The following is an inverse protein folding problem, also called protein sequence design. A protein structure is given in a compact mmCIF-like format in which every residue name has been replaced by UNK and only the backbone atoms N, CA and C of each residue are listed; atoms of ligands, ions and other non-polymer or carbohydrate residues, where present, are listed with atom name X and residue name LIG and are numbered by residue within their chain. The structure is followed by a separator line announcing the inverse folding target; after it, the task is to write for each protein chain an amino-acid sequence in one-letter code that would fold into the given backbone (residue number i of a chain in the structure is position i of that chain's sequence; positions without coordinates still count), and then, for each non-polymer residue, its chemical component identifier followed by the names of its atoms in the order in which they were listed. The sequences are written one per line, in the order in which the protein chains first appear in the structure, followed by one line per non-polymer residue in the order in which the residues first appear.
data_IF_708344703762
#
_entry.id   IF_708344703762
#
_cell.length_a   1.000
_cell.length_b   1.000
_cell.length_c   1.000
_cell.angle_alpha   90.00
_cell.angle_beta   90.00
_cell.angle_gamma   90.00
#
_symmetry.space_group_name_H-M   'P 1'
#
loop_
_entity.id
_entity.type
_entity.pdbx_description
1 polymer ?
#
# COMPACT_ATOMS: atom_id res chain seq x y z
N UNK A 1 13.65 46.74 11.32
CA UNK A 1 14.37 46.04 11.63
C UNK A 1 14.37 45.63 13.06
N UNK A 2 14.24 44.42 13.20
CA UNK A 2 14.10 43.24 14.45
C UNK A 2 14.20 42.29 13.81
N UNK A 3 15.37 41.21 14.04
CA UNK A 3 15.83 40.13 14.47
C UNK A 3 15.25 39.39 15.09
N UNK A 4 14.50 38.58 14.48
CA UNK A 4 13.61 37.25 15.48
C UNK A 4 14.59 36.22 15.08
N UNK A 5 15.60 36.22 15.99
CA UNK A 5 16.41 35.10 16.21
C UNK A 5 15.54 33.55 16.58
N UNK A 6 15.57 32.79 16.19
CA UNK A 6 14.97 31.60 16.13
C UNK A 6 16.12 30.38 16.90
N UNK A 7 16.04 30.31 18.57
CA UNK A 7 17.06 29.39 18.87
C UNK A 7 16.26 28.15 18.97
N UNK A 8 16.98 26.93 18.42
CA UNK A 8 16.62 25.84 18.12
C UNK A 8 17.51 25.05 19.25
N UNK A 9 16.20 25.03 20.65
CA UNK A 9 16.92 23.88 21.61
C UNK A 9 16.81 22.53 21.00
N UNK A 10 17.79 22.14 20.80
CA UNK A 10 17.95 20.48 20.66
C UNK A 10 18.10 20.16 22.49
N UNK A 11 16.67 19.73 22.71
CA UNK A 11 17.14 18.27 23.72
C UNK A 11 17.04 17.05 23.08
N UNK A 12 18.68 16.45 23.82
CA UNK A 12 18.86 16.03 23.40
C UNK A 12 18.88 14.73 24.86
N UNK A 13 17.36 14.33 24.78
CA UNK A 13 17.20 12.86 26.06
C UNK A 13 17.63 11.67 25.45
N UNK A 14 18.95 11.20 25.85
CA UNK A 14 19.29 10.16 25.88
C UNK A 14 18.60 9.44 27.30
N UNK A 15 17.76 9.32 26.87
CA UNK A 15 17.70 7.91 28.03
C UNK A 15 17.86 6.11 27.14
N UNK A 16 19.06 5.68 27.95
CA UNK A 16 19.63 4.68 27.60
C UNK A 16 18.56 3.52 28.20
N UNK A 17 17.76 2.62 27.50
CA UNK A 17 17.26 1.32 27.47
C UNK A 17 18.92 0.49 27.76
N UNK A 18 19.55 -0.07 28.27
CA UNK A 18 20.11 -0.99 28.48
C UNK A 18 19.11 -2.62 28.79
N UNK A 19 19.22 -2.93 27.27
CA UNK A 19 18.83 -4.11 27.06
C UNK A 19 19.67 -5.24 26.92
N UNK A 20 20.30 -6.01 27.92
CA UNK A 20 20.92 -7.01 27.50
C UNK A 20 20.59 -8.04 26.73
N UNK A 21 20.99 -8.47 25.87
CA UNK A 21 20.74 -9.22 24.16
C UNK A 21 21.74 -10.01 25.05
N UNK A 22 22.08 -11.06 26.01
CA UNK A 22 22.94 -12.25 25.50
C UNK A 22 21.64 -13.59 25.72
N UNK A 23 21.02 -13.79 24.69
CA UNK A 23 20.56 -15.40 24.89
C UNK A 23 21.03 -15.92 23.00
N UNK A 24 21.97 -16.91 23.21
CA UNK A 24 22.14 -17.38 22.05
C UNK A 24 21.10 -18.10 21.53
N UNK A 25 20.41 -17.27 20.28
CA UNK A 25 19.59 -18.00 19.45
C UNK A 25 20.31 -18.88 18.09
N UNK A 26 19.95 -20.27 18.46
CA UNK A 26 20.05 -21.48 17.82
C UNK A 26 18.82 -21.02 16.58
N UNK A 27 19.09 -20.46 15.57
CA UNK A 27 17.71 -20.22 14.59
C UNK A 27 17.30 -21.45 14.26
N UNK A 28 16.65 -21.85 14.77
CA UNK A 28 15.08 -22.92 14.01
C UNK A 28 14.76 -21.89 13.05
N UNK A 29 15.10 -21.92 12.06
CA UNK A 29 15.04 -21.96 10.47
C UNK A 29 13.31 -22.11 10.42
N UNK A 30 12.31 -22.10 11.17
CA UNK A 30 10.67 -21.97 10.45
C UNK A 30 10.61 -21.39 9.78
N UNK A 31 10.40 -21.86 8.51
CA UNK A 31 9.93 -21.19 7.10
C UNK A 31 8.57 -20.72 7.93
N UNK A 32 8.60 -19.15 8.15
CA UNK A 32 7.65 -18.78 8.82
C UNK A 32 6.52 -18.30 7.33
N UNK A 33 4.74 -18.73 7.92
CA UNK A 33 3.96 -18.89 7.36
C UNK A 33 3.42 -17.45 6.51
N UNK A 34 4.03 -15.92 7.11
CA UNK A 34 4.24 -14.66 6.24
C UNK A 34 5.67 -14.19 5.67
N UNK A 35 5.03 -13.67 4.67
CA UNK A 35 5.93 -13.17 3.50
C UNK A 35 5.55 -11.36 3.52
N UNK A 36 6.71 -10.72 3.09
CA UNK A 36 7.03 -9.10 2.87
C UNK A 36 7.11 -8.69 1.49
N UNK A 37 6.27 -8.29 0.37
CA UNK A 37 7.49 -8.48 -0.59
C UNK A 37 6.50 -7.07 -1.31
N UNK A 38 7.66 -6.52 -1.29
CA UNK A 38 6.90 -4.59 -2.66
C UNK A 38 6.00 -4.34 -1.37
N UNK A 39 6.34 -4.10 -0.46
CA UNK A 39 5.26 -3.66 0.24
C UNK A 39 3.93 -4.40 0.30
N UNK A 40 3.94 -5.36 0.46
CA UNK A 40 2.58 -6.32 0.71
C UNK A 40 2.63 -7.71 1.61
N UNK A 41 1.81 -7.85 2.31
CA UNK A 41 1.79 -8.98 3.09
C UNK A 41 1.11 -10.31 2.10
N UNK A 42 1.86 -11.16 2.33
CA UNK A 42 1.80 -12.31 1.61
C UNK A 42 1.87 -13.67 2.76
N UNK A 43 0.59 -14.27 3.20
CA UNK A 43 0.59 -15.05 3.96
C UNK A 43 0.15 -16.98 2.77
N UNK A 44 0.53 -17.71 3.20
CA UNK A 44 0.51 -19.11 3.05
C UNK A 44 -0.83 -19.55 3.44
N UNK A 45 -1.89 -20.00 3.02
CA UNK A 45 -3.51 -20.88 3.28
C UNK A 45 -3.15 -22.16 2.22
N UNK A 46 -4.09 -22.65 3.16
CA UNK A 46 -4.65 -24.36 2.61
C UNK A 46 -5.96 -24.15 2.32
N UNK A 47 -6.60 -24.94 1.06
CA UNK A 47 -7.44 -24.75 0.75
C UNK A 47 -8.19 -25.86 1.19
N UNK A 48 -9.64 -26.24 1.03
CA UNK A 48 -10.11 -27.77 1.67
C UNK A 48 -9.59 -28.88 1.14
N UNK A 49 -8.77 -28.81 -0.15
CA UNK A 49 -8.52 -30.01 -0.80
C UNK A 49 -6.93 -30.31 -0.67
N UNK A 50 -6.73 -29.22 0.61
CA UNK A 50 -4.94 -29.26 1.28
C UNK A 50 -4.58 -28.86 -0.18
N UNK A 51 -4.59 -27.95 -1.05
CA UNK A 51 -3.72 -26.81 -1.99
C UNK A 51 -3.34 -25.73 -1.55
N UNK A 52 -1.82 -25.85 -1.17
CA UNK A 52 -1.61 -24.32 -0.72
C UNK A 52 -1.93 -23.49 -1.82
N UNK A 53 -2.05 -22.16 -1.31
CA UNK A 53 -2.52 -20.92 -2.20
C UNK A 53 -1.89 -19.75 -1.08
N UNK A 54 -1.21 -18.81 -1.78
CA UNK A 54 -0.52 -17.35 -1.29
C UNK A 54 -1.36 -16.06 -1.44
N UNK A 55 -1.91 -15.55 -0.37
CA UNK A 55 -2.91 -15.10 -0.04
C UNK A 55 -2.14 -13.52 0.63
N UNK A 56 -2.72 -12.48 -0.28
CA UNK A 56 -2.32 -10.82 0.11
C UNK A 56 -3.31 -10.61 1.65
N UNK A 57 -2.94 -10.50 2.01
CA UNK A 57 -3.44 -9.78 3.12
C UNK A 57 -3.91 -7.85 3.49
N UNK A 58 -5.45 -7.58 4.15
CA UNK A 58 -5.85 -6.66 3.44
C UNK A 58 -6.60 -6.05 4.49
N UNK A 59 -6.23 -5.42 5.35
CA UNK A 59 -7.25 -4.74 6.35
C UNK A 59 -7.72 -3.70 6.09
N UNK A 60 -8.12 -2.92 4.62
CA UNK A 60 -8.99 -2.24 3.93
C UNK A 60 -9.63 -2.69 3.57
N UNK A 61 -9.52 -3.98 3.09
CA UNK A 61 -10.87 -5.18 2.50
C UNK A 61 -11.89 -5.56 3.49
N UNK A 62 -13.42 -4.65 2.84
CA UNK A 62 -14.37 -4.85 3.80
C UNK A 62 -15.09 -6.07 3.50
N UNK A 63 -16.30 -6.28 4.41
CA UNK A 63 -16.83 -7.45 4.60
C UNK A 63 -16.04 -8.73 4.62
N UNK A 64 -14.73 -8.95 4.81
CA UNK A 64 -14.18 -10.37 5.19
C UNK A 64 -13.98 -11.08 3.18
N UNK A 65 -13.90 -10.73 2.66
CA UNK A 65 -14.08 -11.00 1.08
C UNK A 65 -12.61 -11.30 0.66
N UNK A 66 -12.90 -13.02 0.09
CA UNK A 66 -11.59 -12.92 -0.81
C UNK A 66 -11.34 -12.67 -2.17
N UNK A 67 -10.63 -11.84 -2.64
CA UNK A 67 -10.59 -11.83 -4.30
C UNK A 67 -9.49 -13.10 -4.52
N UNK A 68 -9.87 -13.77 -5.60
CA UNK A 68 -9.65 -14.67 -5.92
C UNK A 68 -9.22 -14.97 -7.12
N UNK A 69 -8.26 -15.03 -7.98
CA UNK A 69 -8.17 -14.94 -9.38
C UNK A 69 -8.65 -16.68 -10.34
N UNK A 70 -8.33 -16.39 -11.46
CA UNK A 70 -9.27 -17.05 -12.42
C UNK A 70 -8.99 -18.55 -11.88
N UNK A 71 -7.57 -18.42 -11.99
CA UNK A 71 -6.91 -20.19 -11.76
C UNK A 71 -7.03 -20.57 -10.41
N UNK A 72 -6.78 -20.00 -9.61
CA UNK A 72 -7.77 -20.18 -7.77
C UNK A 72 -9.21 -20.69 -7.83
N UNK A 73 -9.90 -19.87 -8.99
CA UNK A 73 -11.54 -19.82 -8.44
C UNK A 73 -11.64 -21.32 -9.60
N UNK A 74 -11.12 -22.21 -10.75
CA UNK A 74 -11.22 -22.93 -11.65
C UNK A 74 -10.96 -23.85 -10.57
N UNK A 75 -10.13 -24.40 -9.40
CA UNK A 75 -9.81 -25.18 -8.54
C UNK A 75 -10.98 -25.04 -7.68
N UNK A 76 -11.18 -24.11 -6.86
CA UNK A 76 -12.13 -24.19 -5.77
C UNK A 76 -13.69 -24.52 -6.38
N UNK A 77 -13.47 -24.09 -7.94
CA UNK A 77 -14.80 -24.89 -8.30
C UNK A 77 -15.00 -26.00 -8.35
N UNK A 78 -14.16 -27.14 -8.37
CA UNK A 78 -13.97 -28.58 -8.39
C UNK A 78 -14.41 -28.79 -6.84
N UNK A 79 -14.04 -28.16 -5.94
CA UNK A 79 -14.54 -28.38 -5.06
C UNK A 79 -15.39 -28.79 -4.45
N UNK A 80 -16.37 -29.90 -3.99
CA UNK A 80 -17.68 -30.10 -3.57
C UNK A 80 -18.47 -28.63 -3.01
N UNK A 81 -19.17 -27.41 -4.25
CA UNK A 81 -19.15 -26.76 -3.36
C UNK A 81 -20.97 -26.87 -2.63
N UNK A 82 -20.90 -26.63 -1.41
CA UNK A 82 -22.27 -26.46 -1.00
C UNK A 82 -23.02 -25.73 -1.89
N UNK A 83 -24.10 -26.75 -1.89
CA UNK A 83 -25.27 -25.78 -3.01
C UNK A 83 -25.80 -24.92 -2.17
N UNK A 84 -25.63 -23.77 -2.98
CA UNK A 84 -26.64 -22.36 -2.23
C UNK A 84 -26.19 -21.44 -1.86
N UNK A 85 -25.75 -20.26 -2.81
CA UNK A 85 -26.00 -18.56 -2.67
C UNK A 85 -25.43 -18.17 -2.26
N UNK A 86 -24.90 -18.22 -1.29
CA UNK A 86 -23.44 -17.44 -0.81
C UNK A 86 -21.98 -18.18 -1.70
N UNK A 87 -21.21 -17.31 -2.47
CA UNK A 87 -20.23 -17.99 -2.80
C UNK A 87 -18.95 -17.60 -1.80
N UNK A 88 -19.09 -18.63 -1.25
CA UNK A 88 -17.79 -18.55 0.03
C UNK A 88 -16.75 -19.59 0.17
N UNK A 89 -16.16 -19.62 0.42
CA UNK A 89 -14.11 -20.41 0.34
C UNK A 89 -13.80 -20.28 1.64
N UNK A 90 -13.57 -21.94 1.85
CA UNK A 90 -13.33 -22.46 3.24
C UNK A 90 -11.80 -21.91 3.52
N UNK A 91 -10.78 -21.32 4.04
CA UNK A 91 -9.78 -21.29 4.15
C UNK A 91 -8.79 -21.92 5.57
N UNK A 92 -7.96 -22.68 5.56
CA UNK A 92 -7.18 -22.31 6.43
C UNK A 92 -5.98 -21.63 6.41
N UNK A 93 -5.91 -20.73 7.25
CA UNK A 93 -4.87 -19.52 8.03
C UNK A 93 -4.44 -19.86 9.43
N UNK A 94 -3.01 -19.99 9.38
CA UNK A 94 -2.47 -20.47 10.18
C UNK A 94 -2.78 -21.53 11.53
N UNK A 95 -3.53 -22.61 10.67
CA UNK A 95 -4.22 -23.48 11.03
C UNK A 95 -5.42 -23.47 11.74
N UNK A 96 -6.25 -22.35 11.56
CA UNK A 96 -7.40 -22.32 12.31
C UNK A 96 -8.46 -21.89 10.21
N UNK A 97 -9.79 -22.41 10.50
CA UNK A 97 -10.70 -22.62 9.59
C UNK A 97 -10.98 -21.32 9.09
N UNK A 98 -11.47 -20.53 8.09
CA UNK A 98 -11.97 -18.87 8.59
C UNK A 98 -12.89 -19.51 6.92
N UNK A 99 -13.60 -18.23 6.80
CA UNK A 99 -14.50 -18.66 6.26
C UNK A 99 -15.02 -16.88 4.90
N UNK A 100 -15.06 -17.13 4.25
CA UNK A 100 -14.52 -15.51 3.08
C UNK A 100 -15.87 -15.46 2.12
N UNK A 101 -16.30 -14.55 1.93
CA UNK A 101 -16.89 -14.48 0.45
C UNK A 101 -15.82 -13.96 -0.27
N UNK A 102 -16.26 -14.39 -1.40
CA UNK A 102 -15.10 -14.31 -3.18
C UNK A 102 -16.12 -13.79 -4.11
N UNK A 103 -15.10 -12.53 -4.32
CA UNK A 103 -15.08 -12.15 -5.66
C UNK A 103 -14.19 -12.61 -6.76
N UNK A 104 -14.46 -12.38 -8.06
CA UNK A 104 -13.58 -12.99 -9.46
C UNK A 104 -12.69 -11.81 -9.60
N UNK A 105 -11.69 -11.80 -8.82
CA UNK A 105 -11.28 -10.81 -9.58
C UNK A 105 -9.61 -11.12 -10.24
N UNK A 106 -9.76 -10.35 -11.27
CA UNK A 106 -8.45 -10.16 -12.28
C UNK A 106 -7.00 -9.87 -11.87
N UNK A 107 -7.02 -9.74 -10.58
CA UNK A 107 -5.69 -9.67 -9.88
C UNK A 107 -5.05 -11.50 -9.79
N UNK A 108 -3.36 -11.63 -10.06
CA UNK A 108 -3.18 -12.73 -10.22
C UNK A 108 -2.68 -13.13 -8.94
N UNK A 109 -2.72 -12.61 -7.81
CA UNK A 109 -3.02 -13.22 -6.44
C UNK A 109 -4.34 -12.92 -5.83
N UNK A 110 -5.21 -14.19 -4.75
CA UNK A 110 -6.15 -13.58 -3.76
C UNK A 110 -5.57 -13.33 -3.26
N UNK A 111 -6.89 -12.34 -2.74
CA UNK A 111 -6.66 -11.14 -1.39
C UNK A 111 -7.76 -11.91 -0.17
N UNK A 112 -7.09 -11.62 1.27
CA UNK A 112 -8.37 -11.83 2.43
C UNK A 112 -7.92 -10.58 2.99
N UNK A 113 -9.49 -10.23 3.72
CA UNK A 113 -9.35 -9.26 4.63
C UNK A 113 -9.06 -10.13 6.04
N UNK A 114 -8.15 -9.05 7.00
CA UNK A 114 -7.53 -9.35 8.26
C UNK A 114 -8.91 -9.27 9.25
N UNK A 115 -10.16 -9.36 8.73
CA UNK A 115 -11.28 -9.47 9.23
C UNK A 115 -12.03 -10.72 8.81
N UNK A 116 -12.72 -11.33 10.21
CA UNK A 116 -13.68 -12.42 9.84
C UNK A 116 -14.64 -12.42 10.90
N UNK A 117 -16.03 -12.35 9.89
CA UNK A 117 -17.14 -11.69 10.64
C UNK A 117 -17.51 -12.76 11.90
N UNK A 118 -17.02 -13.62 12.16
CA UNK A 118 -17.40 -15.04 13.04
C UNK A 118 -16.98 -14.86 14.34
N UNK A 119 -15.93 -13.66 14.89
CA UNK A 119 -14.75 -14.02 15.50
C UNK A 119 -14.53 -12.54 15.83
N UNK A 120 -14.88 -11.84 17.27
CA UNK A 120 -13.91 -10.91 17.74
C UNK A 120 -12.11 -11.39 17.85
N UNK A 121 -11.59 -11.31 16.53
CA UNK A 121 -10.11 -12.15 16.62
C UNK A 121 -8.75 -10.61 16.75
N UNK A 122 -7.73 -11.57 17.07
CA UNK A 122 -6.77 -10.94 17.35
C UNK A 122 -6.12 -11.30 15.54
N UNK A 123 -5.60 -10.22 14.86
CA UNK A 123 -4.56 -10.58 14.15
C UNK A 123 -3.07 -10.45 14.60
N UNK A 124 -2.17 -11.15 14.73
CA UNK A 124 -0.62 -10.56 15.17
C UNK A 124 0.07 -10.71 13.59
N UNK A 125 0.38 -9.82 13.76
CA UNK A 125 1.66 -9.46 12.08
C UNK A 125 2.64 -9.21 12.37
N UNK A 126 3.38 -10.27 13.03
CA UNK A 126 5.26 -10.10 13.23
C UNK A 126 5.96 -10.04 12.04
N UNK A 127 6.65 -8.73 11.51
CA UNK A 127 7.20 -8.92 10.46
C UNK A 127 8.43 -9.25 10.64
N UNK A 128 9.06 -8.79 12.32
CA UNK A 128 10.27 -9.05 12.68
C UNK A 128 10.73 -10.61 12.56
N UNK A 129 9.39 -11.40 12.59
CA UNK A 129 9.72 -12.99 12.77
C UNK A 129 8.90 -13.74 11.54
N UNK A 130 8.91 -13.23 10.83
CA UNK A 130 8.35 -13.20 9.57
C UNK A 130 6.89 -14.58 9.74
N UNK A 131 5.88 -13.81 10.79
CA UNK A 131 5.30 -14.63 11.19
C UNK A 131 3.84 -14.18 11.21
N UNK A 132 2.21 -14.80 10.86
CA UNK A 132 1.41 -14.32 10.92
C UNK A 132 0.71 -15.59 12.19
N UNK A 133 0.19 -14.87 13.09
CA UNK A 133 -1.01 -15.55 14.21
C UNK A 133 -2.23 -14.76 14.35
N UNK A 134 -3.44 -15.93 14.38
CA UNK A 134 -4.53 -15.81 14.32
C UNK A 134 -4.74 -16.09 15.90
N UNK A 135 -4.91 -14.72 17.01
CA UNK A 135 -4.65 -14.93 18.49
C UNK A 135 -6.16 -15.42 18.78
N UNK A 136 -6.54 -16.41 19.95
CA UNK A 136 -8.23 -16.83 20.17
C UNK A 136 -8.47 -15.66 21.42
N UNK A 137 -9.81 -15.27 21.73
CA UNK A 137 -10.21 -14.38 22.23
C UNK A 137 -9.64 -14.17 23.71
N UNK A 138 -9.15 -15.50 24.04
CA UNK A 138 -9.16 -15.70 25.68
C UNK A 138 -7.35 -15.75 25.88
N UNK A 139 -6.47 -15.70 24.94
CA UNK A 139 -5.48 -15.54 24.71
C UNK A 139 -4.82 -13.74 25.01
N UNK A 140 -3.71 -13.73 25.81
CA UNK A 140 -3.12 -12.60 26.53
C UNK A 140 -2.05 -12.10 25.58
N UNK A 141 -2.05 -11.18 25.04
CA UNK A 141 -1.18 -10.57 24.01
C UNK A 141 0.01 -9.92 25.02
N UNK A 142 0.86 -9.84 25.36
CA UNK A 142 2.23 -9.47 25.97
C UNK A 142 2.10 -7.77 25.42
N UNK A 143 1.81 -6.83 26.16
CA UNK A 143 1.48 -5.52 25.66
C UNK A 143 2.64 -4.72 25.74
N UNK A 144 3.27 -4.96 26.75
CA UNK A 144 4.76 -4.32 27.41
C UNK A 144 5.57 -3.77 26.62
N UNK A 145 5.86 -4.16 25.07
CA UNK A 145 6.27 -3.64 24.22
C UNK A 145 5.76 -3.01 23.16
N UNK A 146 4.17 -3.06 22.83
CA UNK A 146 3.63 -2.58 22.42
C UNK A 146 3.01 -0.53 22.67
N UNK A 147 2.88 -0.15 22.02
CA UNK A 147 1.64 1.20 21.67
C UNK A 147 0.72 0.83 21.44
N UNK A 148 -0.69 1.36 22.00
CA UNK A 148 -2.00 0.85 22.34
C UNK A 148 -2.11 2.39 21.46
N UNK A 149 -3.32 2.23 20.12
CA UNK A 149 -3.85 3.00 19.37
C UNK A 149 -5.17 2.92 18.99
N UNK A 150 -6.22 3.64 19.54
CA UNK A 150 -7.55 3.26 19.87
C UNK A 150 -7.81 3.24 17.85
N UNK A 151 -8.97 2.54 17.92
CA UNK A 151 -9.57 2.37 16.68
C UNK A 151 -10.96 2.00 16.72
N UNK A 152 -11.63 2.89 15.63
CA UNK A 152 -13.03 2.97 15.35
C UNK A 152 -12.76 1.75 14.30
N UNK A 153 -13.70 0.72 14.51
CA UNK A 153 -14.22 -0.35 13.42
C UNK A 153 -15.28 0.11 12.39
N UNK A 154 -14.92 0.44 11.13
CA UNK A 154 -16.35 0.87 10.39
C UNK A 154 -17.10 -0.27 9.81
N UNK A 155 -18.26 -0.14 9.24
CA UNK A 155 -18.61 -1.84 9.04
C UNK A 155 -18.90 -3.15 9.87
N UNK A 156 -18.06 -2.84 11.02
CA UNK A 156 -17.39 -4.02 11.92
C UNK A 156 -16.30 -4.68 11.46
N UNK A 157 -15.34 -4.08 10.32
CA UNK A 157 -14.61 -5.00 9.43
C UNK A 157 -13.00 -3.88 9.68
N UNK A 158 -13.68 -2.47 9.38
CA UNK A 158 -12.67 -1.38 8.25
C UNK A 158 -11.70 -1.05 9.73
N UNK A 159 -10.80 -0.94 10.33
CA UNK A 159 -9.92 -0.23 11.30
C UNK A 159 -9.57 1.24 11.04
N UNK A 160 -9.71 1.87 11.63
CA UNK A 160 -9.85 3.67 11.54
C UNK A 160 -9.18 4.15 12.58
N UNK A 161 -8.22 4.47 12.78
CA UNK A 161 -7.12 5.21 13.72
C UNK A 161 -6.92 7.05 13.87
N UNK A 162 -7.20 7.29 14.25
CA UNK A 162 -6.86 9.04 14.42
C UNK A 162 -5.39 8.71 15.45
N UNK A 163 -4.46 9.69 14.20
CA UNK A 163 -2.87 9.40 14.45
C UNK A 163 -2.42 11.34 13.89
N UNK A 164 -1.54 11.25 15.39
CA UNK A 164 -0.57 12.48 15.09
C UNK A 164 0.83 12.58 14.48
N UNK A 165 0.55 13.16 12.91
CA UNK A 165 1.56 12.42 11.81
C UNK A 165 2.43 13.48 11.76
N UNK A 166 3.81 13.56 11.64
CA UNK A 166 4.74 14.86 11.04
C UNK A 166 5.23 14.48 9.76
N UNK A 167 5.17 15.33 8.87
CA UNK A 167 5.48 15.08 7.52
C UNK A 167 7.02 16.02 7.53
N UNK A 168 7.83 15.37 7.35
CA UNK A 168 9.80 16.18 6.94
C UNK A 168 9.76 16.12 5.57
N UNK A 169 10.32 17.21 5.11
CA UNK A 169 10.58 17.45 3.60
C UNK A 169 11.47 18.69 3.31
N UNK A 170 13.19 18.23 3.16
CA UNK A 170 13.74 19.45 2.73
C UNK A 170 13.93 20.25 3.84
N UNK A 171 13.98 19.79 5.01
CA UNK A 171 13.96 21.03 6.72
C UNK A 171 12.57 21.63 7.00
N UNK A 172 11.81 21.12 5.94
CA UNK A 172 9.86 21.64 6.09
C UNK A 172 9.58 20.55 7.14
N UNK A 173 8.29 20.73 7.78
CA UNK A 173 7.74 20.06 8.72
C UNK A 173 6.59 20.51 8.89
N UNK A 174 5.87 19.42 8.50
CA UNK A 174 3.73 19.53 8.66
C UNK A 174 3.59 18.85 9.72
N UNK A 175 2.81 19.20 10.36
CA UNK A 175 2.08 18.71 11.83
C UNK A 175 1.02 18.57 12.26
N UNK A 176 -0.24 17.81 11.65
CA UNK A 176 -1.51 17.38 11.65
C UNK A 176 -2.05 15.82 12.95
N UNK A 177 -3.22 16.02 13.48
CA UNK A 177 -3.88 14.90 13.71
C UNK A 177 -5.05 14.80 12.88
N UNK A 178 -5.29 13.51 12.30
CA UNK A 178 -6.55 13.40 11.19
C UNK A 178 -6.48 11.49 11.28
N UNK A 179 -7.81 10.97 11.30
CA UNK A 179 -7.90 9.78 10.81
C UNK A 179 -7.76 8.82 9.39
N UNK A 180 -7.13 8.35 9.68
CA UNK A 180 -7.29 7.05 8.34
C UNK A 180 -7.49 5.82 8.51
N UNK A 181 -8.15 4.95 7.80
CA UNK A 181 -8.30 3.69 7.63
C UNK A 181 -6.69 2.84 7.40
N UNK A 182 -6.35 2.26 8.62
CA UNK A 182 -5.33 1.24 8.51
C UNK A 182 -5.42 0.34 7.59
N UNK A 183 -4.33 -0.22 6.57
CA UNK A 183 -4.63 -0.64 5.44
C UNK A 183 -3.43 -1.19 4.94
N UNK A 184 -3.72 -2.33 5.16
CA UNK A 184 -2.07 -3.45 4.85
C UNK A 184 -2.10 -3.79 3.16
N UNK A 185 -3.59 -3.59 2.37
CA UNK A 185 -3.15 -3.71 1.01
C UNK A 185 -3.00 -2.84 0.58
N UNK A 186 -2.67 -1.70 1.24
CA UNK A 186 -1.89 -0.26 0.06
C UNK A 186 -0.51 -0.07 0.88
N UNK A 187 0.34 -0.69 -0.54
CA UNK A 187 1.61 -0.52 -0.61
C UNK A 187 2.06 1.12 -0.33
N UNK A 188 1.25 1.76 -0.24
CA UNK A 188 2.05 3.42 -0.36
C UNK A 188 2.20 3.91 1.26
N UNK A 189 2.83 4.58 1.83
CA UNK A 189 3.34 5.15 2.78
C UNK A 189 1.69 6.06 3.36
N UNK A 190 0.90 6.56 2.69
CA UNK A 190 0.10 7.35 2.67
C UNK A 190 -0.78 6.91 1.32
N UNK A 191 -2.07 7.40 1.25
CA UNK A 191 -3.23 7.72 -0.08
C UNK A 191 -3.72 8.60 0.76
N UNK A 192 -3.93 9.53 0.28
CA UNK A 192 -4.96 11.08 1.07
C UNK A 192 -5.82 10.28 -0.10
N UNK A 193 -7.11 11.22 -0.01
CA UNK A 193 -8.30 11.42 -0.67
C UNK A 193 -9.00 12.47 -0.59
N UNK A 194 -9.22 12.76 0.72
CA UNK A 194 -9.48 14.42 0.88
C UNK A 194 -8.48 15.37 1.58
N UNK A 195 -7.59 15.67 1.23
CA UNK A 195 -6.61 16.66 1.53
C UNK A 195 -7.42 17.51 2.21
N UNK A 196 -7.12 18.50 3.18
CA UNK A 196 -7.08 20.19 3.59
C UNK A 196 -6.21 20.86 2.62
N UNK A 197 -6.91 22.39 3.31
CA UNK A 197 -5.65 23.11 2.37
C UNK A 197 -5.06 23.60 2.96
N UNK A 198 -4.45 23.44 3.82
CA UNK A 198 -2.80 22.95 4.96
C UNK A 198 -1.73 22.26 4.09
N UNK A 199 -2.56 20.87 3.94
CA UNK A 199 -1.87 19.53 3.85
C UNK A 199 -1.65 20.09 2.18
N UNK A 200 -2.37 20.56 1.36
CA UNK A 200 -2.00 20.96 0.03
C UNK A 200 -1.04 22.24 -0.24
N UNK A 201 -1.34 23.25 0.68
CA UNK A 201 -0.31 24.12 0.89
C UNK A 201 1.70 23.33 0.85
N UNK A 202 1.37 22.31 2.09
CA UNK A 202 2.38 21.78 2.28
C UNK A 202 3.12 21.35 1.23
N UNK A 203 2.15 20.15 0.41
CA UNK A 203 3.08 19.56 -0.64
C UNK A 203 3.29 20.49 -1.84
N UNK A 204 2.71 21.32 -2.05
CA UNK A 204 3.16 22.56 -3.08
C UNK A 204 4.19 22.77 -2.84
N UNK A 205 5.33 22.93 -1.84
CA UNK A 205 5.91 23.18 -1.31
C UNK A 205 7.42 22.76 -1.14
N UNK A 206 6.40 21.67 -1.88
CA UNK A 206 8.03 20.57 -1.76
C UNK A 206 7.90 19.70 -3.27
N UNK A 207 9.02 19.10 -3.78
CA UNK A 207 9.26 17.98 -4.87
C UNK A 207 7.65 16.90 -4.86
N UNK A 208 7.25 17.27 -6.04
CA UNK A 208 6.28 16.39 -6.36
C UNK A 208 6.14 16.19 -7.81
N UNK A 209 5.13 15.20 -7.93
CA UNK A 209 4.69 14.80 -9.60
C UNK A 209 3.34 14.98 -9.60
N UNK A 210 2.61 15.38 -10.52
CA UNK A 210 1.56 15.70 -10.93
C UNK A 210 1.28 14.93 -12.26
N UNK A 211 0.04 13.67 -11.71
CA UNK A 211 -0.50 13.24 -13.28
C UNK A 211 -2.10 13.54 -13.71
N UNK A 212 -2.04 13.67 -15.13
CA UNK A 212 -3.30 13.73 -15.94
C UNK A 212 -3.93 12.55 -16.37
N UNK A 213 -4.69 11.94 -15.43
CA UNK A 213 -5.62 10.93 -15.45
C UNK A 213 -6.69 11.19 -16.77
N UNK A 214 -6.28 11.15 -18.06
CA UNK A 214 -7.57 11.34 -19.24
C UNK A 214 -8.26 9.63 -19.12
N UNK A 215 -8.20 8.43 -18.77
CA UNK A 215 -8.64 7.27 -18.94
C UNK A 215 -10.06 7.58 -17.93
N UNK A 216 -10.09 8.17 -17.03
CA UNK A 216 -11.74 8.61 -16.31
C UNK A 216 -12.15 8.77 -16.64
N UNK A 217 -12.19 10.06 -17.93
CA UNK A 217 -13.24 10.22 -18.58
C UNK A 217 -13.85 9.47 -19.36
N UNK A 218 -13.05 7.90 -19.72
CA UNK A 218 -13.77 6.81 -20.51
C UNK A 218 -14.51 5.71 -19.06
N UNK A 219 -13.91 6.07 -17.83
CA UNK A 219 -14.35 4.88 -16.52
C UNK A 219 -15.57 6.29 -16.02
N UNK A 220 -15.26 6.94 -15.85
CA UNK A 220 -16.15 7.34 -14.90
C UNK A 220 -17.27 8.45 -15.34
N UNK A 221 -18.77 7.46 -15.38
CA UNK A 221 -20.24 8.22 -16.02
C UNK A 221 -20.43 9.53 -15.00
N UNK A 222 -19.42 9.97 -14.28
CA UNK A 222 -19.22 11.57 -14.04
C UNK A 222 -18.90 12.70 -14.31
N UNK A 223 -17.90 12.19 -15.30
CA UNK A 223 -17.28 13.42 -15.90
C UNK A 223 -16.30 14.11 -15.18
N UNK A 224 -15.78 13.45 -13.73
CA UNK A 224 -15.03 14.20 -12.94
C UNK A 224 -13.23 14.03 -13.23
N UNK A 225 -12.35 14.57 -13.80
CA UNK A 225 -11.01 14.33 -13.96
C UNK A 225 -10.69 13.93 -12.61
N UNK A 226 -9.70 12.82 -12.79
CA UNK A 226 -8.74 12.04 -11.59
C UNK A 226 -7.38 13.00 -11.23
N UNK A 227 -7.47 13.75 -10.27
CA UNK A 227 -5.21 14.59 -10.39
C UNK A 227 -4.96 13.02 -9.46
N UNK A 228 -3.66 13.00 -9.70
CA UNK A 228 -3.16 12.32 -8.66
C UNK A 228 -2.04 13.11 -8.54
N UNK A 229 -1.60 13.21 -6.88
CA UNK A 229 -0.15 14.23 -6.89
C UNK A 229 0.65 12.89 -6.23
N UNK A 230 2.00 12.96 -6.70
CA UNK A 230 3.27 12.07 -5.52
C UNK A 230 4.06 12.64 -5.23
N UNK A 231 4.29 12.20 -4.44
CA UNK A 231 5.38 12.67 -3.26
C UNK A 231 6.11 12.32 -2.32
N UNK A 232 7.39 12.16 -2.23
CA UNK A 232 8.33 11.44 -1.13
C UNK A 232 8.82 12.23 -0.49
N UNK A 233 8.53 11.89 1.24
CA UNK A 233 9.45 12.54 2.91
C UNK A 233 10.54 11.88 2.92
N UNK A 234 11.18 12.48 3.55
CA UNK A 234 12.19 12.01 3.96
C UNK A 234 12.25 11.39 4.92
N UNK A 235 11.82 11.92 6.06
CA UNK A 235 10.83 10.92 7.16
C UNK A 235 9.52 11.16 7.73
N UNK A 236 8.53 10.62 8.60
CA UNK A 236 7.70 10.74 8.71
C UNK A 236 7.91 10.34 10.37
N UNK A 237 7.16 11.40 11.35
CA UNK A 237 6.80 10.81 12.88
C UNK A 237 5.44 10.55 12.82
N UNK A 238 5.24 9.46 12.98
CA UNK A 238 3.91 8.54 13.58
C UNK A 238 3.76 8.30 15.18
N UNK A 239 2.91 9.34 15.67
CA UNK A 239 2.81 8.52 17.25
C UNK A 239 3.84 9.10 17.48
N UNK A 240 5.26 8.17 18.29
CA UNK A 240 6.58 9.08 18.71
C UNK A 240 7.29 8.32 17.80
N UNK A 241 6.99 7.53 16.70
CA UNK A 241 8.15 6.60 15.91
C UNK A 241 8.41 7.32 14.92
N UNK A 242 10.04 7.14 14.62
CA UNK A 242 10.49 8.41 13.16
C UNK A 242 10.43 6.79 12.29
N UNK A 243 9.35 6.97 11.68
CA UNK A 243 10.18 6.22 9.71
C UNK A 243 10.96 7.09 8.58
N UNK A 244 11.44 6.35 8.05
CA UNK A 244 12.50 7.23 7.33
C UNK A 244 11.92 7.33 5.71
N UNK A 245 12.24 7.57 5.09
CA UNK A 245 11.91 7.50 3.40
C UNK A 245 10.61 7.37 3.32
N UNK A 246 9.62 7.70 3.33
CA UNK A 246 8.10 7.70 3.06
C UNK A 246 7.56 8.23 1.18
N UNK A 247 6.64 7.24 0.51
CA UNK A 247 6.14 7.31 -0.74
C UNK A 247 4.52 7.93 -0.25
N UNK A 248 4.22 8.83 -1.29
CA UNK A 248 2.69 9.60 -0.26
C UNK A 248 2.00 10.01 -2.36
N UNK A 249 0.72 9.33 -1.64
CA UNK A 249 -0.18 9.57 -3.19
C UNK A 249 -1.09 10.42 -2.49
N UNK A 250 -1.67 11.50 -3.33
CA UNK A 250 -2.60 12.37 -3.12
C UNK A 250 -3.82 12.35 -4.32
N UNK A 251 -5.05 11.32 -4.41
CA UNK A 251 -5.90 10.92 -4.96
C UNK A 251 -7.37 11.86 -4.92
N UNK A 252 -7.32 12.67 -5.75
CA UNK A 252 -8.44 14.04 -5.79
C UNK A 252 -9.40 13.66 -6.76
N UNK A 253 -10.57 13.12 -6.52
CA UNK A 253 -11.78 13.63 -7.47
C UNK A 253 -12.26 11.97 -7.83
N UNK A 254 -11.57 10.89 -7.00
CA UNK A 254 -12.22 9.63 -7.44
C UNK A 254 -13.07 9.16 -6.14
N UNK A 255 -12.96 9.47 -5.29
CA UNK A 255 -13.88 8.82 -3.98
C UNK A 255 -13.40 9.35 -2.65
N UNK A 256 -14.34 9.60 -1.86
CA UNK A 256 -14.00 10.37 -0.83
C UNK A 256 -14.48 9.62 0.52
N UNK A 257 -13.28 9.56 0.91
CA UNK A 257 -13.02 8.67 2.15
C UNK A 257 -14.48 8.99 3.15
N UNK A 258 -13.93 10.43 3.48
CA UNK A 258 -14.88 11.50 4.20
C UNK A 258 -16.36 10.65 3.99
N UNK A 259 -16.94 10.95 3.08
CA UNK A 259 -18.29 10.10 2.82
C UNK A 259 -18.85 8.71 3.43
N UNK A 260 -17.21 8.03 2.91
CA UNK A 260 -17.57 6.36 3.24
C UNK A 260 -17.36 6.07 4.41
N UNK A 261 -16.59 6.80 5.40
CA UNK A 261 -15.64 6.55 6.35
C UNK A 261 -16.14 7.46 7.82
N UNK A 262 -16.55 9.04 7.61
CA UNK A 262 -16.50 9.88 8.33
C UNK A 262 -15.84 11.02 8.15
N UNK A 263 -16.29 12.23 8.31
CA UNK A 263 -16.00 13.32 8.05
C UNK A 263 -14.29 13.58 8.43
N UNK A 264 -13.88 13.28 9.62
CA UNK A 264 -12.78 13.20 9.86
C UNK A 264 -11.24 12.38 9.17
N UNK A 265 -11.83 11.21 7.99
CA UNK A 265 -11.06 10.48 7.70
C UNK A 265 -10.57 11.12 6.40
N UNK A 266 -9.31 11.21 6.07
CA UNK A 266 -8.87 12.11 4.86
C UNK A 266 -8.21 10.76 3.82
N UNK A 267 -7.65 9.38 4.33
CA UNK A 267 -7.39 8.60 3.31
C UNK A 267 -6.85 7.65 4.02
N UNK A 268 -5.65 7.16 3.72
CA UNK A 268 -5.33 5.79 4.12
C UNK A 268 -3.93 5.33 4.79
N UNK A 269 -3.45 5.08 5.80
CA UNK A 269 -1.67 4.71 6.21
C UNK A 269 -1.54 3.46 5.87
N UNK A 270 -0.33 3.00 4.62
CA UNK A 270 -0.19 2.03 4.45
C UNK A 270 1.41 1.20 4.54
N UNK A 271 1.54 0.37 3.69
CA UNK A 271 2.64 -0.89 4.09
C UNK A 271 4.00 0.15 4.42
N UNK A 272 3.97 1.39 3.33
CA UNK A 272 4.47 2.19 3.69
C UNK A 272 5.15 2.44 4.35
N UNK A 273 4.44 2.46 5.90
CA UNK A 273 4.75 3.08 7.31
C UNK A 273 5.08 1.75 7.77
N UNK A 274 3.31 1.09 7.79
CA UNK A 274 3.25 0.00 9.04
C UNK A 274 4.18 -1.36 8.79
N UNK A 275 4.91 -1.52 7.37
CA UNK A 275 6.28 -2.24 7.59
C UNK A 275 7.39 -2.34 8.86
N UNK A 276 7.53 -1.01 9.31
CA UNK A 276 8.09 -0.76 10.62
C UNK A 276 7.64 -1.35 12.09
N UNK A 277 6.84 -2.16 11.63
CA UNK A 277 6.40 -2.66 13.37
C UNK A 277 5.99 -3.64 13.41
N UNK A 278 6.05 -4.27 14.09
CA UNK A 278 4.99 -5.49 14.36
C UNK A 278 3.66 -5.24 15.17
N UNK A 279 2.51 -5.70 14.59
CA UNK A 279 1.18 -5.41 14.34
C UNK A 279 0.04 -6.37 15.78
N UNK A 280 -0.38 -5.90 16.35
CA UNK A 280 -1.40 -6.94 16.48
C UNK A 280 -3.16 -5.71 16.28
N UNK A 281 -3.63 -6.41 15.20
CA UNK A 281 -5.07 -5.95 15.36
C UNK A 281 -6.25 -6.59 15.93
N UNK A 282 -6.47 -5.67 17.12
CA UNK A 282 -7.49 -6.23 18.11
C UNK A 282 -8.68 -5.50 18.33
N UNK A 283 -9.47 -6.28 17.34
CA UNK A 283 -10.53 -5.85 16.67
C UNK A 283 -11.77 -6.02 18.36
N UNK A 284 -11.36 -7.65 19.17
CA UNK A 284 -12.53 -7.16 20.22
C UNK A 284 -12.15 -5.96 21.53
N UNK A 285 -10.57 -6.13 21.58
CA UNK A 285 -10.51 -4.33 22.59
C UNK A 285 -10.47 -2.84 21.92
N UNK A 286 -10.90 -2.57 20.13
CA UNK A 286 -10.87 -1.93 19.40
C UNK A 286 -9.80 -0.78 19.42
N UNK A 287 -8.71 -1.74 19.17
CA UNK A 287 -7.23 -1.48 19.32
C UNK A 287 -6.52 -1.39 18.29
N UNK A 288 -5.45 -1.24 17.43
CA UNK A 288 -4.09 -1.39 17.03
C UNK A 288 -2.82 -1.22 17.89
N UNK A 289 -2.50 -1.99 17.98
CA UNK A 289 -1.10 -2.40 18.93
C UNK A 289 0.08 -2.47 17.67
N UNK A 290 1.36 -0.97 18.22
CA UNK A 290 2.03 -0.91 17.34
C UNK A 290 3.67 -1.37 17.77
N UNK A 291 4.87 -2.29 17.70
CA UNK A 291 6.01 -1.82 17.80
C UNK A 291 6.94 -2.25 16.91
N UNK A 292 8.07 -1.03 16.85
CA UNK A 292 8.68 -0.72 16.42
C UNK A 292 9.76 -2.39 16.32
N UNK A 293 10.33 -2.75 15.12
CA UNK A 293 10.94 -4.00 15.15
C UNK A 293 12.59 -3.87 14.76
N UNK A 294 12.95 -2.06 14.24
CA UNK A 294 14.14 -2.09 14.12
C UNK A 294 14.64 -2.93 13.21
N UNK A 295 14.29 -3.67 12.23
CA UNK A 295 14.56 -4.28 10.86
C UNK A 295 14.76 -3.33 9.75
N UNK A 296 15.56 -2.86 9.19
CA UNK A 296 15.56 -2.36 7.93
C UNK A 296 14.71 -2.81 7.07
N UNK A 297 13.63 -2.74 6.36
CA UNK A 297 12.90 -3.29 5.64
C UNK A 297 12.94 -2.68 3.97
N UNK A 298 12.91 -3.73 2.89
CA UNK A 298 13.37 -3.14 1.43
C UNK A 298 12.61 -1.39 0.85
N UNK A 299 12.80 -0.32 0.75
CA UNK A 299 11.93 0.88 0.30
C UNK A 299 11.96 0.19 -1.05
N UNK A 300 10.63 0.37 -1.06
CA UNK A 300 9.78 0.04 -2.18
C UNK A 300 9.46 1.49 -2.67
N UNK A 301 9.95 2.09 -3.49
CA UNK A 301 8.72 3.29 -4.52
C UNK A 301 7.94 2.25 -5.46
N UNK A 302 6.51 3.11 -5.36
CA UNK A 302 5.55 2.23 -6.43
C UNK A 302 5.34 3.62 -7.45
N UNK A 303 5.75 4.43 -6.79
CA UNK A 303 5.56 5.86 -7.65
C UNK A 303 7.06 5.98 -8.15
N UNK A 304 7.03 5.57 -8.98
CA UNK A 304 8.27 6.70 -10.59
C UNK A 304 9.23 6.76 -10.40
N UNK A 305 9.86 5.38 -10.76
CA UNK A 305 11.24 5.44 -11.47
C UNK A 305 11.36 6.21 -12.87
N UNK A 306 11.78 6.86 -13.05
CA UNK A 306 11.96 8.17 -14.42
C UNK A 306 11.31 7.63 -15.49
N UNK A 307 10.11 6.87 -15.53
CA UNK A 307 9.71 6.56 -16.66
C UNK A 307 8.44 7.13 -17.14
N UNK A 308 7.87 7.95 -16.26
CA UNK A 308 6.81 9.08 -16.10
C UNK A 308 5.55 9.21 -17.02
N UNK A 309 4.93 7.50 -17.25
CA UNK A 309 3.68 7.49 -17.11
C UNK A 309 3.79 6.02 -16.47
N UNK A 310 2.11 5.29 -16.25
CA UNK A 310 1.70 4.01 -16.15
C UNK A 310 1.32 3.55 -17.20
N UNK A 311 0.58 1.84 -17.35
CA UNK A 311 -0.01 1.51 -18.40
C UNK A 311 -0.82 0.25 -17.50
N UNK A 312 -2.14 0.32 -18.34
CA UNK A 312 -2.83 -1.04 -18.13
C UNK A 312 -2.66 -2.42 -18.24
N UNK A 313 -3.49 -3.48 -17.93
CA UNK A 313 -2.87 -4.58 -17.86
C UNK A 313 -3.50 -5.01 -19.41
N UNK A 314 -4.39 -4.06 -20.54
CA UNK A 314 -4.44 -4.40 -21.92
C UNK A 314 -3.26 -3.32 -22.83
N UNK A 315 -2.40 -2.76 -21.97
CA UNK A 315 -1.21 -2.01 -22.73
C UNK A 315 -1.40 -0.87 -23.01
N UNK A 316 -2.67 -0.04 -22.19
CA UNK A 316 -3.03 1.52 -22.92
C UNK A 316 -2.45 2.23 -21.58
N UNK A 317 -1.84 3.43 -21.89
CA UNK A 317 -1.48 4.24 -21.47
C UNK A 317 -1.99 5.16 -20.18
N UNK A 318 -2.49 4.72 -19.23
CA UNK A 318 -3.11 5.24 -17.80
C UNK A 318 -2.51 6.69 -17.30
N UNK A 319 -1.68 6.86 -17.18
CA UNK A 319 -1.38 8.13 -16.35
C UNK A 319 0.18 8.90 -17.27
N UNK A 320 0.06 9.96 -17.47
CA UNK A 320 1.43 10.37 -17.95
C UNK A 320 1.39 11.79 -16.86
N UNK A 321 3.06 11.63 -16.54
CA UNK A 321 3.35 12.66 -15.70
C UNK A 321 3.41 13.87 -16.50
N UNK A 322 2.83 15.07 -15.80
CA UNK A 322 2.90 16.74 -16.84
C UNK A 322 4.26 17.02 -16.41
N UNK A 323 4.86 17.69 -17.64
CA UNK A 323 5.92 18.20 -17.85
C UNK A 323 7.19 17.57 -17.71
N UNK A 324 7.09 15.74 -17.99
CA UNK A 324 7.90 15.02 -17.83
C UNK A 324 8.27 14.86 -19.42
N UNK A 325 9.51 13.87 -19.35
CA UNK A 325 10.24 13.84 -21.01
C UNK A 325 9.33 13.01 -21.78
N UNK A 326 8.59 11.83 -21.11
CA UNK A 326 7.52 11.19 -21.78
C UNK A 326 6.63 11.97 -22.17
N UNK A 327 6.29 13.20 -21.50
CA UNK A 327 4.94 14.09 -21.69
C UNK A 327 5.40 14.68 -22.86
N UNK A 328 6.54 15.45 -22.69
CA UNK A 328 7.06 16.54 -23.84
C UNK A 328 7.00 15.76 -25.38
N UNK A 329 7.71 14.52 -24.60
CA UNK A 329 7.49 13.77 -26.31
C UNK A 329 6.12 13.62 -27.46
N UNK A 330 5.22 13.85 -26.22
CA UNK A 330 3.91 13.52 -27.22
C UNK A 330 3.49 12.20 -26.71
N UNK A 331 3.55 11.71 -25.89
CA UNK A 331 2.79 10.09 -25.11
C UNK A 331 1.35 10.77 -24.06
N UNK A 332 0.63 10.13 -24.42
CA UNK A 332 -0.41 10.94 -23.86
C UNK A 332 -1.18 9.41 -23.04
N UNK A 333 -1.94 9.75 -22.15
CA UNK A 333 -2.95 8.55 -21.88
C UNK A 333 -3.87 8.06 -22.71
N UNK A 334 -4.22 6.99 -22.90
CA UNK A 334 -4.64 5.99 -24.05
C UNK A 334 -3.91 5.66 -24.65
N UNK A 335 -2.92 6.09 -25.47
CA UNK A 335 -2.06 5.60 -26.04
C UNK A 335 -1.53 3.92 -26.20
N UNK A 336 -1.75 3.24 -27.01
CA UNK A 336 -1.91 2.01 -26.87
C UNK A 336 -0.53 1.00 -27.27
N UNK A 337 0.40 0.88 -25.92
CA UNK A 337 2.25 0.45 -25.73
C UNK A 337 2.16 -1.38 -26.87
N UNK A 338 3.05 -0.92 -28.21
CA UNK A 338 3.22 -1.97 -28.92
C UNK A 338 4.54 -2.37 -28.49
N UNK A 339 5.79 -1.61 -27.95
CA UNK A 339 7.21 -2.18 -27.43
C UNK A 339 7.43 -1.20 -26.26
N UNK A 340 8.12 -1.68 -25.77
CA UNK A 340 9.06 -0.36 -24.90
C UNK A 340 10.61 -0.97 -25.04
N UNK A 341 11.51 -0.11 -25.57
CA UNK A 341 12.97 -0.74 -25.61
C UNK A 341 13.46 -2.03 -26.36
N UNK A 342 12.34 -2.47 -27.29
CA UNK A 342 12.08 -3.30 -27.84
C UNK A 342 11.67 -4.60 -27.08
N UNK A 343 11.12 -4.51 -26.16
CA UNK A 343 10.44 -5.41 -25.15
C UNK A 343 8.72 -5.93 -25.72
N UNK A 344 8.77 -6.78 -26.13
CA UNK A 344 7.59 -6.75 -26.56
C UNK A 344 6.30 -7.09 -25.46
N UNK A 345 5.12 -6.62 -26.22
CA UNK A 345 4.31 -6.35 -25.52
C UNK A 345 3.50 -7.62 -24.38
N UNK A 346 3.49 -8.53 -24.83
CA UNK A 346 3.51 -9.89 -24.04
C UNK A 346 4.30 -10.25 -22.91
N UNK A 347 5.40 -9.81 -22.63
CA UNK A 347 6.67 -9.39 -21.35
C UNK A 347 6.19 -8.31 -20.86
N UNK A 348 5.61 -6.96 -21.53
CA UNK A 348 5.87 -5.95 -20.34
C UNK A 348 4.44 -6.27 -19.85
N UNK A 349 3.84 -7.16 -19.44
CA UNK A 349 2.62 -7.53 -18.35
C UNK A 349 3.58 -8.13 -17.11
N UNK A 350 4.89 -8.98 -17.41
CA UNK A 350 4.92 -9.40 -16.54
C UNK A 350 5.13 -8.47 -15.17
N UNK A 351 5.10 -8.43 -13.97
CA UNK A 351 5.45 -7.71 -12.89
C UNK A 351 6.91 -7.56 -12.66
N UNK A 352 8.17 -8.64 -12.76
CA UNK A 352 9.42 -8.22 -12.79
C UNK A 352 9.80 -7.61 -14.14
N UNK A 353 9.40 -7.68 -15.00
CA UNK A 353 9.84 -6.57 -16.51
C UNK A 353 9.21 -4.87 -16.01
N UNK A 354 7.93 -5.03 -15.54
CA UNK A 354 7.46 -3.89 -15.10
C UNK A 354 7.99 -3.08 -13.98
N UNK A 355 8.81 -3.98 -12.93
CA UNK A 355 9.26 -3.33 -11.97
C UNK A 355 10.90 -2.75 -12.31
N UNK A 356 11.47 -3.70 -13.16
CA UNK A 356 12.32 -2.98 -13.98
C UNK A 356 12.92 -1.83 -14.97
N UNK A 357 11.42 -1.78 -15.67
CA UNK A 357 11.19 -0.26 -16.03
C UNK A 357 11.22 0.57 -15.07
N UNK A 358 10.44 0.81 -14.29
CA UNK A 358 10.51 1.75 -13.43
C UNK A 358 11.32 1.91 -12.46
N UNK A 359 12.23 0.73 -12.68
CA UNK A 359 13.52 1.18 -11.39
C UNK A 359 14.64 1.60 -11.92
N UNK A 360 14.15 2.24 -13.31
CA UNK A 360 15.58 2.69 -14.55
C UNK A 360 16.23 3.86 -13.87
N UNK A 361 17.52 4.14 -14.31
CA UNK A 361 17.92 5.12 -13.64
C UNK A 361 17.34 6.42 -14.55
N UNK A 362 17.99 7.46 -13.98
CA UNK A 362 18.05 8.84 -14.33
C UNK A 362 18.70 8.67 -15.71
N UNK A 363 18.22 9.71 -16.88
CA UNK A 363 19.09 9.96 -18.38
C UNK A 363 19.07 8.26 -18.87
N UNK A 364 18.25 7.30 -18.40
CA UNK A 364 18.37 6.01 -20.09
C UNK A 364 17.56 6.42 -20.79
N UNK A 365 17.95 5.93 -21.98
CA UNK A 365 17.07 6.04 -23.32
C UNK A 365 16.38 5.28 -23.38
N UNK A 366 14.82 6.05 -23.60
CA UNK A 366 13.75 5.28 -23.56
C UNK A 366 13.04 5.45 -25.49
N UNK A 367 12.80 4.28 -25.68
CA UNK A 367 12.06 3.98 -27.07
C UNK A 367 10.65 3.19 -26.72
N UNK A 368 9.48 4.29 -26.87
CA UNK A 368 8.48 3.18 -26.95
C UNK A 368 7.38 3.49 -28.67
N UNK A 369 7.06 2.11 -28.68
CA UNK A 369 6.05 1.80 -30.03
C UNK A 369 5.26 2.09 -29.73
N UNK A 370 4.28 2.80 -30.09
CA UNK A 370 2.80 3.34 -29.71
C UNK A 370 1.63 3.07 -30.78
N UNK A 371 0.07 2.94 -30.45
CA UNK A 371 -0.52 3.13 -31.80
C UNK A 371 -1.91 3.79 -31.19
N UNK A 372 -1.65 5.10 -31.90
CA UNK A 372 -2.67 6.41 -31.64
C UNK A 372 -3.56 6.46 -33.10
N UNK A 373 -5.21 6.45 -32.81
CA UNK A 373 -5.99 6.52 -34.17
C UNK A 373 -5.63 5.57 -35.47
N UNK A 374 -4.87 3.97 -35.11
CA UNK A 374 -4.81 3.50 -36.08
C UNK A 374 -3.02 3.27 -36.62
N UNK A 375 -2.33 4.38 -36.22
CA UNK A 375 -1.36 4.84 -36.77
C UNK A 375 0.08 4.21 -35.54
N UNK A 376 1.16 3.48 -36.05
CA UNK A 376 2.23 3.44 -35.11
C UNK A 376 2.92 4.36 -35.39
N UNK A 377 4.01 5.31 -33.67
CA UNK A 377 4.24 5.93 -33.55
C UNK A 377 5.41 5.85 -32.71
N UNK A 378 6.58 6.11 -32.60
CA UNK A 378 7.63 6.10 -32.20
C UNK A 378 7.47 7.38 -30.90
N UNK A 379 7.84 7.26 -29.58
CA UNK A 379 8.20 8.04 -28.93
C UNK A 379 9.42 8.31 -28.11
N UNK A 380 10.51 8.84 -28.44
CA UNK A 380 11.96 8.94 -27.51
C UNK A 380 12.01 9.89 -26.62
N UNK A 381 12.44 9.50 -25.18
CA UNK A 381 12.77 10.40 -24.64
C UNK A 381 13.76 10.07 -23.58
N UNK A 382 14.60 10.53 -22.69
CA UNK A 382 15.54 10.24 -21.42
C UNK A 382 14.76 10.22 -20.55
N UNK A 383 14.45 9.05 -19.72
CA UNK A 383 14.09 8.84 -18.16
C UNK A 383 14.47 10.21 -17.62
N UNK A 384 13.66 10.34 -16.27
CA UNK A 384 13.75 11.73 -15.10
C UNK A 384 12.71 11.14 -14.23
N UNK A 385 13.51 11.41 -12.93
CA UNK A 385 12.48 11.08 -11.45
C UNK A 385 12.75 12.62 -10.74
N UNK A 386 11.53 13.03 -10.87
CA UNK A 386 10.91 14.20 -9.95
C UNK A 386 10.84 14.34 -8.76
N UNK A 387 11.18 12.68 -8.40
CA UNK A 387 10.82 12.60 -6.77
C UNK A 387 12.00 12.48 -6.00
N UNK A 388 13.56 12.54 -6.81
CA UNK A 388 14.56 12.34 -6.30
C UNK A 388 15.19 13.44 -6.07
#
# INVERSE_FOLDING_TARGET
MRNLAIVVVLATFLMGCNCNANTSQTACVNKGNLRFEKNRLIASAMLADSTSIELELDSGCANGYANIDSVTLERIAKLPTQPNTSKQIALQVDGRNLSYKYFINQQTRPLIGLNCKDTLRRWTVCLSQNRLDIIPDDSLVNMDRYCAIPIRVKYGLLPIAELPITFYKNGYAYSFKRSFLVDTGTPMAFCIMDPDSELMAFVNSIPHCQYDDALTEMFNRQGRAREHINFILDSVVVQSFVVGRASCNIDIGVRSTRKEFGDDVIGTIGMGILKNFDMVFDYRDSQLLIAPHGIEMPYYEQAEGGLGFTYSKNLRVSFVQRGHNAHKSGLHPGDKIVTINDIPHERLLDSNTMDSLRMLPDNTPMLLKIRRGGEVLDINYLTFSALR
#
